data_IF_612801411945
#
_entry.id   IF_612801411945
#
_cell.length_a   1.000
_cell.length_b   1.000
_cell.length_c   1.000
_cell.angle_alpha   90.00
_cell.angle_beta   90.00
_cell.angle_gamma   90.00
#
_symmetry.space_group_name_H-M   'P 1'
#
loop_
_entity.id
_entity.type
_entity.pdbx_description
1 polymer ?
#
# COMPACT_ATOMS: atom_id res chain seq x y z
N UNK A 1 -22.21 11.37 -7.45
CA UNK A 1 -21.86 11.43 -5.98
C UNK A 1 -19.85 11.25 -6.38
N UNK A 2 -19.27 12.49 -6.41
CA UNK A 2 -18.20 12.34 -7.13
C UNK A 2 -17.18 12.07 -5.13
N UNK A 3 -17.25 10.69 -4.60
CA UNK A 3 -16.72 11.11 -3.43
C UNK A 3 -14.46 11.34 -3.47
N UNK A 4 -14.47 12.17 -2.78
CA UNK A 4 -13.11 12.85 -2.55
C UNK A 4 -11.87 12.03 -2.75
N UNK A 5 -11.42 11.61 -3.70
CA UNK A 5 -10.26 10.84 -3.30
C UNK A 5 -8.87 12.02 -3.38
N UNK A 6 -9.10 12.73 -2.33
CA UNK A 6 -8.16 13.35 -1.70
C UNK A 6 -6.99 12.53 -1.47
N UNK A 7 -5.87 12.64 -1.66
CA UNK A 7 -4.73 12.08 -1.04
C UNK A 7 -4.53 12.22 0.70
N UNK A 8 -3.98 11.47 1.22
CA UNK A 8 -3.71 12.02 2.78
C UNK A 8 -1.46 11.58 2.71
N UNK A 9 -1.59 12.51 3.78
CA UNK A 9 -0.24 12.04 4.22
C UNK A 9 -0.29 11.75 5.31
N UNK A 10 0.21 10.35 5.33
CA UNK A 10 0.82 9.65 6.72
C UNK A 10 2.11 9.78 6.97
N UNK A 11 2.48 10.25 8.55
CA UNK A 11 4.04 9.92 9.02
C UNK A 11 4.71 9.06 9.48
N UNK A 12 4.89 8.12 9.06
CA UNK A 12 5.51 6.72 9.30
C UNK A 12 6.72 6.91 9.71
N UNK A 13 7.61 6.00 10.69
CA UNK A 13 8.74 5.83 11.18
C UNK A 13 9.76 5.77 9.95
N UNK A 14 10.89 5.73 10.51
CA UNK A 14 11.78 6.07 8.73
C UNK A 14 12.12 4.50 8.30
N UNK A 15 11.88 3.65 9.39
CA UNK A 15 12.91 2.32 8.86
C UNK A 15 11.19 1.45 8.35
N UNK A 16 10.06 1.38 8.99
CA UNK A 16 9.10 1.32 8.69
C UNK A 16 8.91 1.66 6.93
N UNK A 17 9.09 3.13 6.72
CA UNK A 17 9.06 3.48 5.14
C UNK A 17 10.02 2.42 3.93
N UNK A 18 11.01 2.24 4.45
CA UNK A 18 12.08 1.70 3.99
C UNK A 18 11.69 0.11 3.65
N UNK A 19 11.09 -0.22 4.91
CA UNK A 19 10.94 -1.74 4.68
C UNK A 19 9.77 -2.01 3.48
N UNK A 20 8.66 -1.24 3.46
CA UNK A 20 7.36 -1.17 2.94
C UNK A 20 7.63 -1.02 1.48
N UNK A 21 8.77 0.00 1.28
CA UNK A 21 9.71 0.59 -0.07
C UNK A 21 10.10 -0.93 -0.33
N UNK A 22 10.94 -1.76 -0.05
CA UNK A 22 11.25 -3.00 -0.38
C UNK A 22 10.48 -4.17 -0.69
N UNK A 23 9.28 -4.30 0.14
CA UNK A 23 8.51 -5.03 -0.07
C UNK A 23 7.47 -4.68 -1.08
N UNK A 24 7.17 -3.17 -1.72
CA UNK A 24 6.69 -2.85 -2.90
C UNK A 24 7.84 -3.16 -4.05
N UNK A 25 8.67 -2.86 -4.18
CA UNK A 25 9.86 -3.35 -4.78
C UNK A 25 10.01 -4.47 -5.36
N UNK A 26 9.91 -6.16 -4.48
CA UNK A 26 9.71 -7.02 -4.44
C UNK A 26 8.37 -7.57 -5.26
N UNK A 27 7.26 -7.02 -4.94
CA UNK A 27 5.30 -7.41 -5.79
C UNK A 27 6.09 -6.56 -6.89
N UNK A 28 6.33 -5.43 -7.36
CA UNK A 28 6.68 -5.36 -8.69
C UNK A 28 7.14 -5.84 -9.51
N UNK A 29 8.23 -6.52 -9.29
CA UNK A 29 8.92 -7.82 -10.07
C UNK A 29 8.07 -8.61 -10.33
N UNK A 30 7.21 -9.57 -9.02
CA UNK A 30 6.87 -10.53 -9.09
C UNK A 30 5.65 -10.33 -10.21
N UNK A 31 4.77 -9.03 -10.21
CA UNK A 31 3.50 -8.71 -10.96
C UNK A 31 3.74 -8.34 -12.36
N UNK A 32 4.97 -7.95 -12.25
CA UNK A 32 5.42 -7.45 -13.74
C UNK A 32 4.54 -6.07 -13.87
N UNK A 33 4.34 -5.18 -12.62
CA UNK A 33 3.62 -3.78 -13.07
C UNK A 33 4.17 -3.04 -11.87
N UNK A 34 4.43 -1.85 -12.17
CA UNK A 34 4.59 -0.66 -10.71
C UNK A 34 3.59 -0.97 -9.46
N UNK A 35 4.16 -1.59 -8.74
CA UNK A 35 3.78 -1.14 -7.26
C UNK A 35 3.80 -0.51 -6.49
N UNK A 36 3.12 0.35 -6.10
CA UNK A 36 3.17 2.00 -5.43
C UNK A 36 3.59 1.11 -3.37
N UNK A 37 3.75 1.99 -3.01
CA UNK A 37 3.34 1.64 -1.62
C UNK A 37 2.03 2.03 -0.51
N UNK A 38 1.48 3.16 -1.27
CA UNK A 38 -0.24 3.47 -1.02
C UNK A 38 -0.49 2.45 -1.45
N UNK A 39 -0.22 1.82 -3.00
CA UNK A 39 -1.21 0.42 -3.52
C UNK A 39 -1.27 -0.55 -2.37
N UNK A 40 0.00 -0.86 -2.15
CA UNK A 40 0.29 -1.99 -1.52
C UNK A 40 -0.33 -2.12 -0.26
N UNK A 41 -0.62 -0.44 0.89
CA UNK A 41 -1.29 -0.77 2.02
C UNK A 41 -2.74 -1.17 1.88
N UNK A 42 -2.72 0.02 0.79
CA UNK A 42 -4.76 -0.70 0.76
C UNK A 42 -5.24 -1.88 0.27
N UNK A 43 -4.11 -2.87 -0.38
CA UNK A 43 -4.11 -3.93 -0.83
C UNK A 43 -4.34 -4.89 0.51
N UNK A 44 -3.50 -4.70 1.17
CA UNK A 44 -2.96 -5.07 2.92
C UNK A 44 -4.19 -5.16 3.40
N UNK A 45 -4.60 -3.90 3.58
CA UNK A 45 -5.86 -3.20 4.53
C UNK A 45 -7.14 -3.95 3.71
N UNK A 46 -7.37 -3.82 2.72
CA UNK A 46 -8.39 -4.64 2.34
C UNK A 46 -8.88 -6.04 2.44
N UNK A 47 -7.31 -7.15 2.52
CA UNK A 47 -7.57 -7.95 2.55
C UNK A 47 -7.46 -8.49 4.04
N UNK A 48 -7.12 -7.73 4.86
CA UNK A 48 -7.31 -7.94 6.01
C UNK A 48 -9.01 -7.51 6.45
N UNK A 49 -9.17 -6.83 5.99
CA UNK A 49 -10.97 -6.17 6.34
C UNK A 49 -11.93 -7.86 5.63
N UNK A 50 -11.49 -8.41 4.46
CA UNK A 50 -12.33 -9.09 4.23
C UNK A 50 -12.22 -10.15 4.75
N UNK A 51 -10.97 -10.72 5.34
CA UNK A 51 -10.85 -11.92 6.27
C UNK A 51 -11.61 -11.46 7.69
N UNK A 52 -12.21 -10.47 7.89
CA UNK A 52 -12.54 -10.48 9.67
C UNK A 52 -14.38 -10.35 9.08
N UNK A 53 -14.91 -10.66 7.92
CA UNK A 53 -16.31 -11.14 7.67
C UNK A 53 -16.20 -12.64 7.40
#
# INVERSE_FOLDING_TARGET
MTEDKKGVLVRLPQKLHQDLLREASQESVKRGETVSVPRLILEILQARAKAKK
#
